data_IF_609999340242
#
_entry.id   IF_609999340242
#
_cell.length_a   1.000
_cell.length_b   1.000
_cell.length_c   1.000
_cell.angle_alpha   90.00
_cell.angle_beta   90.00
_cell.angle_gamma   90.00
#
_symmetry.space_group_name_H-M   'P 1'
#
loop_
_entity.id
_entity.type
_entity.pdbx_description
1 polymer ?
#
# COMPACT_ATOMS: atom_id res chain seq x y z
N UNK A 1 -1.38 0.30 -7.06
CA UNK A 1 -1.71 0.02 -5.51
C UNK A 1 -3.08 0.17 -5.42
N UNK A 2 -2.84 2.18 -4.99
CA UNK A 2 -3.94 3.03 -4.68
C UNK A 2 -5.30 2.53 -5.11
N UNK A 3 -5.58 1.90 -6.83
CA UNK A 3 -6.62 2.00 -6.92
C UNK A 3 -7.49 0.11 -6.35
N UNK A 4 -6.61 -0.60 -5.93
CA UNK A 4 -7.15 -1.64 -5.36
C UNK A 4 -7.25 -1.47 -3.93
N UNK A 5 -6.65 -0.74 -3.40
CA UNK A 5 -7.44 -0.11 -2.12
C UNK A 5 -8.32 0.50 -1.96
N UNK A 6 -8.70 1.38 -2.46
CA UNK A 6 -9.77 2.10 -2.78
C UNK A 6 -10.76 1.71 -3.41
N UNK A 7 -11.02 0.46 -4.65
CA UNK A 7 -12.14 -0.42 -4.78
C UNK A 7 -12.50 -1.49 -3.79
N UNK A 8 -11.50 -2.38 -2.95
CA UNK A 8 -11.79 -3.05 -1.59
C UNK A 8 -12.57 -2.17 -0.78
N UNK A 9 -12.00 -1.07 -0.53
CA UNK A 9 -12.66 -0.08 0.66
C UNK A 9 -14.44 0.08 0.16
N UNK A 10 -14.79 0.37 -0.50
CA UNK A 10 -16.08 0.16 -1.14
C UNK A 10 -16.84 -0.96 -1.33
N UNK A 11 -15.59 -1.74 -1.87
CA UNK A 11 -16.74 -3.05 -1.78
C UNK A 11 -16.42 -3.97 -0.58
N UNK A 12 -15.68 -4.05 0.41
CA UNK A 12 -16.11 -3.98 2.03
C UNK A 12 -17.24 -3.67 2.62
N UNK A 13 -17.62 -2.24 2.37
CA UNK A 13 -18.80 -1.68 2.79
C UNK A 13 -19.93 -2.44 1.92
N UNK A 14 -20.34 -2.87 0.59
CA UNK A 14 -21.65 -3.58 -0.22
C UNK A 14 -21.62 -4.62 0.54
N UNK A 15 -20.44 -5.57 0.74
CA UNK A 15 -20.71 -6.62 0.82
C UNK A 15 -20.86 -6.88 2.25
N UNK A 16 -20.70 -6.40 3.18
CA UNK A 16 -21.11 -6.55 4.62
C UNK A 16 -22.31 -7.10 5.39
N UNK A 17 -23.19 -6.85 4.68
CA UNK A 17 -24.72 -7.79 4.83
C UNK A 17 -24.91 -9.04 4.50
N UNK A 18 -24.05 -9.18 3.98
CA UNK A 18 -23.81 -10.60 3.37
C UNK A 18 -23.06 -11.29 4.12
N UNK A 19 -22.07 -10.74 5.44
CA UNK A 19 -21.15 -11.61 6.04
C UNK A 19 -19.75 -11.82 5.72
N UNK A 20 -19.37 -11.47 4.13
CA UNK A 20 -18.40 -11.32 3.58
C UNK A 20 -17.63 -10.31 4.10
N UNK A 21 -15.84 -10.07 4.72
CA UNK A 21 -14.88 -10.00 5.34
C UNK A 21 -13.81 -9.80 4.03
N UNK A 22 -13.48 -8.45 3.61
CA UNK A 22 -12.47 -7.80 3.07
C UNK A 22 -11.12 -7.53 3.85
N UNK A 23 -9.61 -8.40 3.10
CA UNK A 23 -8.03 -7.50 3.56
C UNK A 23 -7.47 -7.37 2.13
N UNK A 24 -7.22 -6.23 2.37
CA UNK A 24 -5.87 -5.59 1.44
C UNK A 24 -4.53 -5.83 2.33
N UNK A 25 -4.21 -6.75 1.46
CA UNK A 25 -2.71 -7.20 2.48
C UNK A 25 -2.04 -6.52 1.43
N UNK A 26 -0.79 -5.76 2.41
CA UNK A 26 0.09 -4.55 1.93
C UNK A 26 1.27 -5.03 2.43
N UNK A 27 2.39 -5.87 1.50
CA UNK A 27 3.61 -6.30 1.93
C UNK A 27 4.38 -4.85 1.59
N UNK A 28 5.51 -4.92 2.26
CA UNK A 28 6.48 -4.49 1.75
C UNK A 28 7.61 -5.45 0.90
N UNK A 29 9.07 -4.81 0.87
CA UNK A 29 9.75 -5.75 0.67
C UNK A 29 10.15 -6.77 0.94
N UNK A 30 9.75 -7.74 -0.02
CA UNK A 30 9.40 -9.82 0.52
C UNK A 30 11.16 -10.15 -0.73
N UNK A 31 11.41 -10.85 0.38
CA UNK A 31 12.59 -12.43 -0.55
C UNK A 31 11.75 -13.03 -0.98
N UNK A 32 11.86 -12.51 -2.45
CA UNK A 32 10.33 -13.32 -3.69
C UNK A 32 11.41 -13.28 -5.11
N UNK A 33 11.25 -13.59 -5.90
CA UNK A 33 11.86 -13.66 -7.32
C UNK A 33 11.27 -11.98 -8.27
N UNK A 34 10.61 -11.57 -7.32
CA UNK A 34 9.95 -10.76 -8.36
C UNK A 34 10.66 -9.86 -8.95
N UNK A 35 11.69 -8.73 -7.72
CA UNK A 35 12.30 -7.84 -8.17
C UNK A 35 13.44 -8.33 -8.71
N UNK A 36 13.81 -9.97 -9.29
CA UNK A 36 14.74 -10.67 -10.00
C UNK A 36 13.95 -11.26 -11.55
N UNK A 37 13.97 -12.53 -11.40
CA UNK A 37 13.54 -13.32 -12.45
C UNK A 37 12.06 -13.13 -12.87
N UNK A 38 11.34 -12.61 -12.08
CA UNK A 38 9.51 -12.54 -12.85
C UNK A 38 9.54 -11.33 -13.11
N UNK A 39 10.29 -10.04 -13.27
CA UNK A 39 10.10 -8.84 -13.50
C UNK A 39 10.82 -8.65 -14.88
N UNK A 40 10.35 -7.99 -16.01
CA UNK A 40 10.91 -7.61 -17.07
C UNK A 40 10.72 -5.95 -16.94
N UNK A 41 11.85 -5.40 -17.02
CA UNK A 41 12.07 -4.05 -17.19
C UNK A 41 12.72 -3.85 -18.79
N UNK A 42 11.48 -3.19 -19.43
CA UNK A 42 11.40 -2.67 -20.75
C UNK A 42 12.36 -1.46 -20.98
N UNK A 43 13.02 -1.10 -22.43
CA UNK A 43 13.73 0.11 -22.39
C UNK A 43 12.95 1.25 -21.62
N UNK A 44 13.73 1.92 -21.24
CA UNK A 44 13.57 3.29 -20.38
C UNK A 44 13.30 4.56 -21.72
N UNK A 45 12.28 5.21 -22.09
CA UNK A 45 12.61 5.77 -22.71
C UNK A 45 13.35 7.36 -22.37
N UNK A 46 14.19 8.15 -23.54
CA UNK A 46 15.10 9.38 -22.62
C UNK A 46 14.63 10.11 -21.72
N UNK A 47 13.64 10.72 -21.93
CA UNK A 47 13.10 11.76 -21.10
C UNK A 47 12.57 11.29 -19.38
N UNK A 48 12.55 9.91 -19.25
CA UNK A 48 12.13 9.24 -17.92
C UNK A 48 13.23 8.43 -17.20
N UNK A 49 14.41 8.45 -18.26
CA UNK A 49 15.67 7.51 -17.76
C UNK A 49 16.28 8.33 -16.05
N UNK A 50 16.08 9.78 -16.15
CA UNK A 50 16.82 10.27 -15.08
C UNK A 50 15.81 10.19 -13.87
N UNK A 51 14.92 9.63 -13.61
CA UNK A 51 13.90 9.01 -12.54
C UNK A 51 13.71 8.12 -12.23
N UNK A 52 13.82 7.37 -13.49
CA UNK A 52 13.17 5.69 -13.68
C UNK A 52 15.15 4.69 -13.22
N UNK A 53 15.89 4.89 -13.63
CA UNK A 53 17.23 4.04 -14.24
C UNK A 53 17.69 4.12 -12.48
N UNK A 54 17.58 4.95 -11.92
CA UNK A 54 18.03 4.74 -10.07
C UNK A 54 16.98 3.88 -9.17
N UNK A 55 16.07 4.06 -9.65
CA UNK A 55 14.69 3.16 -9.13
C UNK A 55 15.04 1.65 -9.08
N UNK A 56 14.88 1.58 -10.64
CA UNK A 56 15.36 0.17 -11.19
C UNK A 56 16.73 -0.62 -10.89
N UNK A 57 17.83 0.04 -10.89
CA UNK A 57 19.14 -0.32 -10.18
C UNK A 57 18.82 -0.55 -8.63
N UNK A 58 17.96 0.49 -7.48
CA UNK A 58 17.77 -0.04 -6.38
C UNK A 58 17.24 -1.39 -6.52
N UNK A 59 16.15 -1.45 -6.95
CA UNK A 59 15.19 -2.71 -6.87
C UNK A 59 16.18 -3.73 -6.91
N UNK A 60 16.97 -3.61 -8.10
CA UNK A 60 17.84 -5.09 -8.64
C UNK A 60 18.94 -5.13 -7.83
N UNK A 61 19.22 -4.44 -7.53
CA UNK A 61 20.34 -4.25 -5.94
C UNK A 61 20.47 -4.71 -4.98
N UNK A 62 18.60 -4.69 -4.62
CA UNK A 62 17.90 -5.05 -3.41
C UNK A 62 17.65 -6.52 -3.36
N UNK A 63 17.63 -7.31 -5.12
CA UNK A 63 16.91 -8.61 -5.06
C UNK A 63 17.95 -9.50 -4.41
N UNK A 64 16.74 -10.34 -3.46
CA UNK A 64 16.92 -11.74 -2.54
C UNK A 64 17.82 -11.58 -1.18
N UNK A 65 17.77 -9.82 -1.17
CA UNK A 65 18.09 -9.12 0.07
C UNK A 65 17.12 -8.19 1.02
N UNK A 66 15.72 -8.52 0.51
CA UNK A 66 14.49 -7.86 0.98
C UNK A 66 14.46 -8.26 2.63
N UNK A 67 14.01 -7.55 3.71
CA UNK A 67 13.54 -7.77 4.87
C UNK A 67 12.67 -8.86 5.06
N UNK A 68 11.49 -8.80 4.36
CA UNK A 68 9.86 -9.45 4.29
C UNK A 68 10.81 -10.93 4.00
N UNK A 69 9.95 -12.32 5.28
CA UNK A 69 10.17 -13.68 4.68
C UNK A 69 9.19 -14.16 4.04
N UNK A 70 8.65 -14.51 2.84
CA UNK A 70 7.52 -15.03 2.06
C UNK A 70 6.47 -15.98 2.87
N UNK A 71 7.45 -16.74 3.65
CA UNK A 71 6.15 -17.97 4.53
C UNK A 71 5.77 -17.43 5.56
N UNK A 72 6.85 -16.61 6.10
CA UNK A 72 5.38 -15.49 7.09
C UNK A 72 4.58 -15.06 6.89
N UNK A 73 4.52 -14.57 5.29
CA UNK A 73 3.70 -13.33 5.09
C UNK A 73 2.01 -14.02 4.51
N UNK A 74 2.88 -15.67 3.97
CA UNK A 74 1.86 -16.86 3.85
C UNK A 74 1.10 -17.22 4.79
N UNK A 75 1.72 -17.44 6.30
CA UNK A 75 1.16 -18.15 7.59
C UNK A 75 0.34 -17.09 7.95
N UNK A 76 0.22 -15.55 8.25
CA UNK A 76 -0.27 -14.34 8.15
C UNK A 76 -1.71 -14.13 7.52
N UNK A 77 -1.55 -14.51 6.09
CA UNK A 77 -2.93 -14.60 5.08
C UNK A 77 -3.49 -15.68 5.80
N UNK A 78 -3.16 -17.00 6.08
CA UNK A 78 -3.95 -17.94 6.62
C UNK A 78 -4.81 -17.14 7.72
N UNK A 79 -3.52 -17.15 9.00
CA UNK A 79 -4.85 -16.61 10.25
C UNK A 79 -5.20 -15.61 9.88
N UNK A 80 -5.17 -14.40 9.45
CA UNK A 80 -6.18 -13.57 9.19
C UNK A 80 -7.87 -14.23 8.88
N UNK A 81 -7.58 -15.75 7.96
CA UNK A 81 -9.01 -15.98 7.60
C UNK A 81 -9.54 -16.82 8.30
N UNK A 82 -9.07 -16.17 9.73
CA UNK A 82 -9.25 -17.54 10.97
C UNK A 82 -10.34 -16.36 11.80
N UNK A 83 -9.47 -15.15 11.88
CA UNK A 83 -9.81 -13.63 12.36
C UNK A 83 -11.13 -13.18 12.52
N UNK A 84 -11.63 -13.06 13.72
CA UNK A 84 -13.47 -12.95 13.63
C UNK A 84 -13.48 -11.61 12.84
N UNK A 85 -12.77 -10.70 12.93
CA UNK A 85 -12.85 -9.35 12.55
C UNK A 85 -11.73 -9.08 12.23
N UNK A 86 -11.44 -9.20 10.58
CA UNK A 86 -9.84 -8.52 10.45
C UNK A 86 -9.82 -7.88 10.17
N UNK A 87 -8.54 -6.88 9.72
CA UNK A 87 -8.53 -5.42 9.06
C UNK A 87 -8.80 -5.62 7.80
N UNK A 88 -9.66 -4.17 7.26
CA UNK A 88 -9.27 -4.23 6.26
C UNK A 88 -7.79 -3.25 5.06
N UNK A 89 -6.87 -3.11 5.59
CA UNK A 89 -5.62 -3.05 5.33
C UNK A 89 -4.69 -3.78 6.49
N UNK A 90 -3.84 -4.63 6.10
CA UNK A 90 -2.70 -5.05 7.01
C UNK A 90 -1.55 -4.63 6.39
N UNK A 91 -1.04 -4.06 6.70
CA UNK A 91 0.58 -3.75 6.53
C UNK A 91 1.46 -5.09 6.93
N UNK A 92 2.21 -5.41 6.27
CA UNK A 92 3.10 -6.45 6.54
C UNK A 92 5.03 -5.82 5.73
N UNK A 93 5.22 -5.81 7.03
CA UNK A 93 6.72 -5.78 7.10
C UNK A 93 7.17 -4.05 7.68
N UNK A 94 7.88 -3.86 8.65
CA UNK A 94 8.43 -2.56 9.34
C UNK A 94 8.95 -1.52 8.17
N UNK A 95 9.19 -1.50 7.05
CA UNK A 95 9.24 -0.78 6.18
C UNK A 95 8.13 -0.13 5.41
N UNK A 96 7.06 -1.12 5.25
CA UNK A 96 5.56 -1.06 4.83
C UNK A 96 4.75 0.31 5.79
N UNK A 97 4.77 -0.66 7.39
CA UNK A 97 5.02 0.39 8.42
C UNK A 97 5.30 1.39 8.74
N UNK A 98 6.70 1.36 8.65
CA UNK A 98 7.21 3.11 8.80
C UNK A 98 6.82 4.27 7.47
N UNK A 99 6.34 3.40 6.42
CA UNK A 99 5.88 4.16 5.09
C UNK A 99 4.38 4.58 5.34
N UNK A 100 4.01 3.34 5.95
CA UNK A 100 2.46 4.14 5.49
C UNK A 100 2.26 5.02 7.27
N UNK A 101 2.72 5.17 7.78
CA UNK A 101 3.02 6.36 9.28
C UNK A 101 3.66 7.10 8.80
N UNK A 102 4.30 7.86 7.93
CA UNK A 102 5.09 8.71 7.10
C UNK A 102 3.93 9.17 6.31
N UNK A 103 3.19 8.57 4.96
CA UNK A 103 1.84 9.15 4.68
C UNK A 103 1.25 9.16 5.27
N UNK A 104 0.79 9.21 6.03
CA UNK A 104 -0.68 9.32 6.97
C UNK A 104 -0.34 10.75 7.66
N UNK A 105 0.92 10.91 8.52
CA UNK A 105 1.63 11.86 8.83
C UNK A 105 1.49 13.17 8.33
N UNK A 106 2.00 12.91 6.88
CA UNK A 106 2.25 13.85 5.56
C UNK A 106 0.65 13.94 4.84
N UNK A 107 -0.07 13.25 5.67
CA UNK A 107 -1.77 13.86 4.75
C UNK A 107 -2.37 14.37 5.74
N UNK A 108 -2.59 13.99 6.97
CA UNK A 108 -3.13 14.93 7.98
C UNK A 108 -2.57 15.87 8.22
N UNK A 109 -1.22 16.75 8.09
CA UNK A 109 -0.54 17.67 8.24
C UNK A 109 -1.11 18.78 6.98
N UNK A 110 -1.32 17.94 5.56
CA UNK A 110 -1.73 18.43 4.04
C UNK A 110 -3.14 18.91 4.77
N UNK A 111 -4.06 17.92 5.45
CA UNK A 111 -5.04 18.66 5.67
C UNK A 111 -5.53 19.85 6.71
N UNK A 112 -4.79 19.62 7.91
CA UNK A 112 -4.53 20.33 8.88
C UNK A 112 -4.12 21.86 7.85
N UNK A 113 -3.07 21.63 7.38
CA UNK A 113 -3.41 22.94 6.32
C UNK A 113 -4.17 23.98 5.78
N UNK A 114 -4.91 22.99 5.14
CA UNK A 114 -5.93 23.62 4.05
C UNK A 114 -7.30 23.31 4.41
N UNK A 115 -7.24 23.11 5.53
CA UNK A 115 -8.42 23.07 6.49
C UNK A 115 -9.56 24.25 6.35
N UNK A 116 -8.83 25.20 6.62
CA UNK A 116 -9.88 26.66 6.92
C UNK A 116 -10.56 26.92 5.05
N UNK A 117 -10.11 26.58 3.65
CA UNK A 117 -10.23 26.55 2.72
C UNK A 117 -11.15 25.06 2.58
N UNK A 118 -10.82 23.96 2.63
CA UNK A 118 -11.62 23.03 2.70
C UNK A 118 -13.00 23.03 3.18
N UNK A 119 -12.94 23.76 4.48
CA UNK A 119 -14.28 24.49 5.28
C UNK A 119 -15.07 25.69 4.59
N UNK A 120 -14.45 26.04 3.58
CA UNK A 120 -15.12 27.50 2.83
C UNK A 120 -16.22 27.39 2.26
N UNK A 121 -16.20 25.94 1.70
CA UNK A 121 -17.19 25.79 0.72
C UNK A 121 -18.77 25.48 1.10
N UNK A 122 -18.47 25.39 2.45
CA UNK A 122 -20.11 24.84 3.16
C UNK A 122 -20.84 26.33 3.01
N UNK A 123 -22.12 26.21 3.05
CA UNK A 123 -23.23 27.19 3.63
C UNK A 123 -23.24 28.00 4.06
N UNK A 124 -23.27 29.48 4.19
CA UNK A 124 -23.71 30.52 5.55
C UNK A 124 -24.50 29.94 6.17
N UNK A 125 -24.66 30.15 7.31
CA UNK A 125 -25.80 29.67 8.17
C UNK A 125 -26.54 30.95 8.64
N UNK A 126 -27.10 30.96 7.84
CA UNK A 126 -28.21 32.04 7.94
C UNK A 126 -29.08 32.77 8.99
#
# INVERSE_FOLDING_TARGET
KWAVGGFSEVLAKEVASFGIKITVAEPGGMRTNWAGSSMTTHPISEPYKPVIEPTVARMQATSGRQPGDPARVAQVILDITETPDPPLHLLLGSDAVAAARAAAENLAASDAKWRAVSESVGYDEG
#
